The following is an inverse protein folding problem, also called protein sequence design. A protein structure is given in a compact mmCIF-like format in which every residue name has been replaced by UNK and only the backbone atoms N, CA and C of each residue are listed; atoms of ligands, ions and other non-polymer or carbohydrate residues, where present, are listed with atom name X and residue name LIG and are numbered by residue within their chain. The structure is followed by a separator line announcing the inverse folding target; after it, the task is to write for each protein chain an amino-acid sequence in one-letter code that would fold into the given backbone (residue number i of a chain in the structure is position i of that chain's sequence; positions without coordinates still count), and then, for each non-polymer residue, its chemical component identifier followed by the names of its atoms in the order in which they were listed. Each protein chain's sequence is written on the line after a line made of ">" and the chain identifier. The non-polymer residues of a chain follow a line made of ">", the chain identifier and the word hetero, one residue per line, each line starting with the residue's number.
data_IF_104615489306
#
_entry.id   IF_104615489306
#
_cell.length_a   1.000
_cell.length_b   1.000
_cell.length_c   1.000
_cell.angle_alpha   90.00
_cell.angle_beta   90.00
_cell.angle_gamma   90.00
#
_symmetry.space_group_name_H-M   'P 1'
#
loop_
_entity.id
_entity.type
_entity.pdbx_description
1 polymer ?
#
# COMPACT_ATOMS: atom_id res chain seq x y z
N UNK A 1 8.92 -1.02 -53.24
CA UNK A 1 8.56 -0.25 -51.64
C UNK A 1 8.30 -1.51 -50.71
N UNK A 2 9.55 -1.54 -49.94
CA UNK A 2 9.38 -2.80 -49.00
C UNK A 2 8.18 -3.11 -48.12
N UNK A 3 7.91 -4.58 -47.70
CA UNK A 3 6.97 -4.87 -46.86
C UNK A 3 7.31 -4.86 -45.38
N UNK A 4 8.73 -4.21 -45.00
CA UNK A 4 9.51 -4.41 -43.89
C UNK A 4 9.02 -2.87 -43.35
N UNK A 5 9.26 -1.75 -44.54
CA UNK A 5 9.16 -0.42 -44.22
C UNK A 5 7.48 -0.07 -43.53
N UNK A 6 6.49 -1.09 -44.27
CA UNK A 6 5.10 -0.70 -43.69
C UNK A 6 4.64 -1.56 -42.90
N UNK A 7 5.39 -2.54 -42.32
CA UNK A 7 5.41 -3.20 -40.74
C UNK A 7 5.77 -2.49 -39.64
N UNK A 8 6.75 -1.77 -40.29
CA UNK A 8 7.30 -1.07 -39.14
C UNK A 8 6.69 0.72 -38.42
N UNK A 9 6.04 0.97 -39.83
CA UNK A 9 5.08 2.20 -39.69
C UNK A 9 3.74 1.70 -38.85
N UNK A 10 2.84 1.04 -39.12
CA UNK A 10 1.97 -0.11 -38.57
C UNK A 10 2.33 -0.04 -37.37
N UNK A 11 3.32 -0.60 -36.88
CA UNK A 11 3.80 -1.20 -35.48
C UNK A 11 3.82 0.50 -34.65
N UNK A 12 4.55 1.27 -35.19
CA UNK A 12 4.65 2.77 -34.59
C UNK A 12 3.15 3.40 -34.08
N UNK A 13 2.47 3.03 -34.81
CA UNK A 13 1.19 3.71 -35.60
C UNK A 13 0.22 2.95 -34.21
N UNK A 14 -0.07 1.61 -34.19
CA UNK A 14 -0.52 1.41 -33.33
C UNK A 14 0.01 1.45 -31.68
N UNK A 15 1.70 1.77 -31.80
CA UNK A 15 2.34 1.93 -30.28
C UNK A 15 1.80 3.46 -30.15
N UNK A 16 1.43 3.99 -31.14
CA UNK A 16 1.01 5.62 -30.87
C UNK A 16 -0.15 5.64 -30.19
N UNK A 17 -0.64 5.09 -30.89
CA UNK A 17 -2.68 4.89 -30.56
C UNK A 17 -2.87 4.39 -29.50
N UNK A 18 -2.26 3.13 -29.60
CA UNK A 18 -2.54 2.55 -28.05
C UNK A 18 -1.70 3.02 -26.61
N UNK A 19 -0.34 3.84 -27.03
CA UNK A 19 0.20 4.83 -25.48
C UNK A 19 -1.04 6.29 -25.63
N UNK A 20 -1.89 6.78 -26.59
CA UNK A 20 -3.06 7.69 -26.25
C UNK A 20 -3.95 7.07 -25.88
N UNK A 21 -4.91 5.90 -26.38
CA UNK A 21 -5.83 5.65 -25.64
C UNK A 21 -5.81 5.15 -24.05
N UNK A 22 -4.25 4.36 -23.83
CA UNK A 22 -4.02 4.38 -22.35
C UNK A 22 -4.12 5.06 -21.64
N UNK A 23 -3.23 6.74 -22.21
CA UNK A 23 -3.31 8.19 -21.23
C UNK A 23 -4.81 8.27 -20.96
N UNK A 24 -5.50 8.26 -21.83
CA UNK A 24 -7.06 8.24 -21.68
C UNK A 24 -7.81 7.72 -20.96
N UNK A 25 -7.97 6.29 -20.73
CA UNK A 25 -8.80 5.18 -20.45
C UNK A 25 -8.02 4.56 -19.17
N UNK A 26 -6.86 4.34 -19.59
CA UNK A 26 -6.25 3.27 -18.65
C UNK A 26 -6.60 3.94 -16.91
N UNK A 27 -6.39 5.42 -16.80
CA UNK A 27 -6.50 5.52 -14.98
C UNK A 27 -8.23 5.19 -14.82
N UNK A 28 -8.57 4.80 -15.86
CA UNK A 28 -10.54 4.37 -14.99
C UNK A 28 -10.42 2.78 -15.17
N UNK A 29 -9.87 2.19 -16.16
CA UNK A 29 -10.22 0.84 -16.59
C UNK A 29 -9.25 -0.24 -16.03
N UNK A 30 -7.65 0.42 -15.40
CA UNK A 30 -6.64 -0.14 -14.56
C UNK A 30 -6.94 -0.79 -12.97
N UNK A 31 -7.63 0.59 -12.36
CA UNK A 31 -8.79 0.57 -11.11
C UNK A 31 -9.72 -0.79 -11.14
N UNK A 32 -10.32 -0.45 -12.07
CA UNK A 32 -11.51 -1.36 -12.48
C UNK A 32 -11.45 -3.19 -12.91
N UNK A 33 -10.33 -3.26 -13.66
CA UNK A 33 -9.38 -4.52 -13.56
C UNK A 33 -8.92 -4.69 -12.15
N UNK A 34 -8.37 -4.14 -11.51
CA UNK A 34 -7.66 -4.79 -10.13
C UNK A 34 -8.80 -4.72 -9.38
N UNK A 35 -9.91 -3.94 -8.92
CA UNK A 35 -11.10 -4.41 -8.09
C UNK A 35 -11.98 -5.38 -8.52
N UNK A 36 -11.45 -5.91 -9.83
CA UNK A 36 -12.17 -7.48 -10.48
C UNK A 36 -11.63 -8.20 -9.86
N UNK A 37 -10.16 -8.69 -9.47
CA UNK A 37 -9.23 -9.45 -8.84
C UNK A 37 -9.31 -9.34 -7.58
N UNK A 38 -9.13 -8.20 -6.85
CA UNK A 38 -9.45 -7.92 -5.50
C UNK A 38 -10.99 -8.65 -5.77
N UNK A 39 -12.19 -8.66 -6.39
CA UNK A 39 -13.48 -9.33 -5.65
C UNK A 39 -13.53 -10.89 -5.84
N UNK A 40 -12.73 -11.02 -6.90
CA UNK A 40 -12.67 -12.74 -7.23
C UNK A 40 -11.71 -13.31 -5.81
N UNK A 41 -10.38 -12.63 -5.85
CA UNK A 41 -9.50 -12.83 -4.51
C UNK A 41 -10.79 -13.32 -3.56
N UNK A 42 -11.03 -12.33 -3.02
CA UNK A 42 -11.91 -12.63 -1.83
C UNK A 42 -12.93 -13.70 -1.64
N UNK A 43 -13.41 -14.42 -2.73
CA UNK A 43 -13.87 -15.65 -2.71
C UNK A 43 -13.23 -17.22 -3.61
N UNK A 44 -11.93 -17.16 -3.76
CA UNK A 44 -11.70 -18.01 -4.48
C UNK A 44 -10.66 -18.79 -2.93
N UNK A 45 -10.33 -20.11 -3.28
CA UNK A 45 -9.14 -21.11 -2.13
C UNK A 45 -8.37 -20.42 -1.96
N UNK A 46 -7.24 -20.60 -1.19
CA UNK A 46 -5.54 -20.19 -1.20
C UNK A 46 -4.85 -20.47 -2.50
N UNK A 47 -4.96 -21.68 -3.14
CA UNK A 47 -4.12 -22.05 -4.65
C UNK A 47 -4.02 -20.81 -5.26
N UNK A 48 -5.48 -20.61 -5.77
CA UNK A 48 -6.25 -19.89 -6.56
C UNK A 48 -6.34 -18.26 -6.33
N UNK A 49 -5.78 -17.92 -5.15
CA UNK A 49 -5.42 -16.43 -4.22
C UNK A 49 -4.01 -15.98 -4.56
N UNK A 50 -3.38 -17.27 -4.53
CA UNK A 50 -1.63 -17.00 -4.67
C UNK A 50 -1.23 -16.58 -6.45
N UNK A 51 -2.44 -17.29 -6.96
CA UNK A 51 -2.86 -17.01 -8.62
C UNK A 51 -3.06 -15.70 -8.66
N UNK A 52 -4.13 -14.85 -8.40
CA UNK A 52 -5.14 -13.87 -8.16
C UNK A 52 -3.70 -12.84 -7.79
N UNK A 53 -3.14 -12.65 -6.37
CA UNK A 53 -1.72 -11.83 -6.28
C UNK A 53 -0.69 -11.86 -6.42
N UNK A 54 -0.64 -12.89 -7.86
CA UNK A 54 0.74 -12.70 -8.70
C UNK A 54 0.05 -12.10 -9.80
N UNK A 55 -1.12 -12.53 -10.39
CA UNK A 55 -1.79 -11.07 -11.55
C UNK A 55 -1.71 -10.11 -10.72
N UNK A 56 -2.12 -9.98 -9.90
CA UNK A 56 -2.64 -8.46 -8.89
C UNK A 56 -0.68 -7.70 -8.94
N UNK A 57 0.09 -8.30 -8.74
CA UNK A 57 1.58 -7.85 -9.13
C UNK A 57 1.64 -7.40 -9.92
N UNK A 58 1.77 -8.55 -10.91
CA UNK A 58 1.91 -8.27 -12.64
C UNK A 58 1.42 -7.15 -13.36
N UNK A 59 -0.34 -7.02 -13.03
CA UNK A 59 -1.04 -6.20 -13.84
C UNK A 59 -0.61 -4.60 -13.37
N UNK A 60 -0.79 -4.95 -12.05
CA UNK A 60 -0.94 -3.30 -10.71
C UNK A 60 0.78 -2.98 -11.37
N UNK A 61 1.38 -2.71 -11.08
CA UNK A 61 3.06 -3.20 -11.40
C UNK A 61 3.59 -2.69 -12.71
N UNK A 62 3.14 -3.22 -13.68
CA UNK A 62 3.25 -3.53 -15.10
C UNK A 62 2.24 -2.05 -15.86
N UNK A 63 0.86 -2.14 -15.70
CA UNK A 63 -0.02 -0.90 -15.62
C UNK A 63 0.50 0.48 -15.18
N UNK A 64 0.73 0.46 -13.78
CA UNK A 64 0.99 1.57 -13.12
C UNK A 64 2.43 1.83 -13.75
N UNK A 65 3.49 1.59 -14.21
CA UNK A 65 4.55 1.50 -14.78
C UNK A 65 4.06 2.22 -16.44
N UNK A 66 3.72 1.71 -16.80
CA UNK A 66 2.72 2.37 -18.31
C UNK A 66 1.98 3.43 -18.54
N UNK A 67 1.31 3.59 -16.90
CA UNK A 67 0.39 4.79 -16.75
C UNK A 67 1.45 6.50 -16.35
N UNK A 68 2.14 5.96 -15.40
CA UNK A 68 3.03 7.40 -14.73
C UNK A 68 3.67 7.27 -15.63
N UNK A 69 4.61 6.53 -16.89
CA UNK A 69 5.70 7.02 -17.78
C UNK A 69 6.98 6.38 -16.53
N UNK A 70 8.09 6.75 -17.60
CA UNK A 70 8.98 6.55 -17.08
C UNK A 70 10.01 7.34 -15.94
N UNK A 71 10.72 7.00 -14.65
CA UNK A 71 10.83 7.39 -13.91
C UNK A 71 11.89 8.24 -14.01
N UNK A 72 11.67 9.44 -13.41
CA UNK A 72 12.48 10.94 -13.30
C UNK A 72 13.57 10.98 -12.69
N UNK A 73 14.55 11.60 -12.82
CA UNK A 73 15.77 11.63 -11.77
C UNK A 73 15.09 12.23 -10.06
N UNK A 74 14.17 12.66 -10.19
CA UNK A 74 13.21 13.43 -9.06
C UNK A 74 12.01 12.56 -8.65
N UNK A 75 11.70 11.39 -9.51
CA UNK A 75 10.84 10.61 -8.50
C UNK A 75 11.06 9.55 -8.09
N UNK A 76 10.32 9.06 -6.37
CA UNK A 76 10.81 7.85 -5.93
C UNK A 76 10.25 6.62 -6.49
N UNK A 77 10.73 5.87 -6.56
CA UNK A 77 10.89 4.20 -7.08
C UNK A 77 9.02 4.03 -6.26
N UNK A 78 8.80 3.70 -5.50
CA UNK A 78 7.68 3.01 -4.65
C UNK A 78 6.13 3.03 -4.89
N UNK A 79 6.39 4.96 -5.65
CA UNK A 79 5.08 5.25 -6.39
C UNK A 79 4.54 3.93 -7.49
N UNK A 80 5.32 3.32 -8.03
CA UNK A 80 5.68 2.36 -9.25
C UNK A 80 5.14 1.05 -8.55
N UNK A 81 5.25 0.43 -7.19
CA UNK A 81 4.98 -0.43 -6.37
C UNK A 81 3.47 -0.44 -5.55
N UNK A 82 3.56 0.87 -5.09
CA UNK A 82 1.93 1.59 -4.14
C UNK A 82 0.83 0.79 -4.68
N UNK A 83 0.51 1.24 -6.02
CA UNK A 83 -0.53 0.51 -6.76
C UNK A 83 -0.70 -0.87 -6.00
N UNK A 84 0.20 -1.59 -6.91
CA UNK A 84 0.18 -3.03 -6.52
C UNK A 84 0.11 -3.83 -5.04
N UNK A 85 0.78 -3.48 -3.94
CA UNK A 85 0.98 -3.62 -2.47
C UNK A 85 -0.79 -3.22 -2.57
N UNK A 86 -1.22 -1.74 -2.55
CA UNK A 86 -2.61 -1.56 -2.17
C UNK A 86 -3.45 -2.41 -2.63
N UNK A 87 -3.61 -2.87 -3.68
CA UNK A 87 -4.36 -4.30 -4.11
C UNK A 87 -4.52 -5.15 -3.67
N UNK A 88 -3.20 -5.82 -3.56
CA UNK A 88 -2.65 -7.31 -2.72
C UNK A 88 -3.35 -7.44 -0.99
N UNK A 89 -3.17 -6.13 -0.40
CA UNK A 89 -3.52 -5.77 0.68
C UNK A 89 -5.13 -5.94 1.00
N UNK A 90 -5.82 -5.00 0.07
CA UNK A 90 -7.21 -5.15 -0.41
C UNK A 90 -7.78 -6.89 0.03
N UNK A 91 -6.97 -7.28 -1.35
CA UNK A 91 -7.13 -8.57 -1.33
C UNK A 91 -7.25 -9.22 0.14
N UNK A 92 -5.92 -9.62 0.70
CA UNK A 92 -5.89 -9.86 1.69
C UNK A 92 -7.24 -9.59 2.97
N UNK A 93 -7.01 -8.28 2.72
CA UNK A 93 -8.00 -7.39 4.00
C UNK A 93 -9.95 -8.29 3.95
N UNK A 94 -10.02 -8.39 2.47
CA UNK A 94 -11.40 -8.59 2.33
C UNK A 94 -11.83 -10.21 2.08
N UNK A 95 -10.84 -10.66 2.52
CA UNK A 95 -11.11 -12.07 2.84
C UNK A 95 -12.06 -12.27 4.28
N UNK A 96 -11.87 -11.84 5.15
CA UNK A 96 -11.70 -11.49 6.47
C UNK A 96 -13.54 -11.06 6.19
N UNK A 97 -13.79 -10.76 4.92
CA UNK A 97 -15.23 -10.66 5.30
C UNK A 97 -16.33 -11.58 5.15
N UNK A 98 -17.63 -11.55 5.34
CA UNK A 98 -18.63 -12.91 5.77
C UNK A 98 -18.56 -12.98 4.14
N UNK A 99 -18.78 -14.70 3.84
CA UNK A 99 -19.21 -14.90 2.58
C UNK A 99 -20.56 -13.95 1.89
N UNK A 100 -20.16 -13.70 0.42
CA UNK A 100 -21.60 -13.05 0.05
C UNK A 100 -21.39 -11.44 -0.14
N UNK A 101 -20.70 -11.21 0.92
CA UNK A 101 -20.36 -9.40 1.10
C UNK A 101 -19.16 -9.19 0.25
N UNK A 102 -18.33 -9.72 0.26
CA UNK A 102 -17.08 -9.59 -1.03
C UNK A 102 -17.51 -8.62 -2.36
N UNK A 103 -18.48 -9.37 -3.23
CA UNK A 103 -19.20 -8.63 -4.38
C UNK A 103 -19.59 -7.52 -4.37
N UNK A 104 -20.48 -7.14 -2.95
CA UNK A 104 -20.81 -5.93 -2.69
C UNK A 104 -19.85 -4.64 -2.22
N UNK A 105 -18.91 -4.95 -1.92
CA UNK A 105 -17.64 -4.34 -1.53
C UNK A 105 -16.91 -3.72 -2.53
N UNK A 106 -16.93 -4.41 -3.69
CA UNK A 106 -16.34 -4.38 -5.10
C UNK A 106 -15.85 -3.08 -5.78
N UNK A 107 -17.45 -2.36 -5.45
CA UNK A 107 -17.39 -0.74 -5.87
C UNK A 107 -16.13 -0.02 -4.52
N UNK A 108 -16.07 -0.32 -3.40
CA UNK A 108 -15.45 0.46 -2.35
C UNK A 108 -14.18 0.34 -2.33
N UNK A 109 -13.24 -1.20 -3.31
CA UNK A 109 -12.10 -1.56 -3.61
C UNK A 109 -11.82 -0.68 -4.96
N UNK A 110 -12.54 -0.85 -5.80
CA UNK A 110 -12.36 0.00 -6.93
C UNK A 110 -12.11 1.57 -6.42
N UNK A 111 -12.77 2.19 -6.19
CA UNK A 111 -12.98 3.74 -5.42
C UNK A 111 -11.59 3.85 -5.02
N UNK A 112 -11.31 2.96 -4.11
CA UNK A 112 -10.04 3.52 -3.44
C UNK A 112 -8.46 3.41 -4.40
N UNK A 113 -8.95 1.62 -4.96
CA UNK A 113 -7.66 1.69 -5.96
C UNK A 113 -7.45 2.95 -6.97
N UNK A 114 -8.59 3.16 -7.22
CA UNK A 114 -8.44 4.16 -8.64
C UNK A 114 -8.22 5.91 -7.56
N UNK A 115 -8.53 5.60 -6.35
CA UNK A 115 -8.14 6.91 -5.16
C UNK A 115 -6.36 6.80 -5.36
N UNK A 116 -5.61 6.00 -5.19
CA UNK A 116 -4.57 5.18 -5.12
C UNK A 116 -4.12 5.63 -6.24
N UNK A 117 -4.32 5.88 -7.45
CA UNK A 117 -3.85 5.58 -8.79
C UNK A 117 -3.55 7.02 -9.20
N UNK A 118 -5.02 8.25 -8.66
CA UNK A 118 -5.30 9.25 -8.92
C UNK A 118 -4.35 10.20 -8.69
N UNK A 119 -4.15 9.89 -7.16
CA UNK A 119 -2.91 10.31 -6.23
C UNK A 119 -1.43 10.28 -7.08
N UNK A 120 -1.38 9.23 -7.03
CA UNK A 120 -0.13 9.16 -7.57
C UNK A 120 0.29 9.55 -9.44
N UNK A 121 -0.58 9.90 -9.49
CA UNK A 121 -1.12 10.25 -11.13
C UNK A 121 -0.51 11.70 -11.12
N UNK A 122 -1.50 12.64 -10.21
CA UNK A 122 -1.61 13.90 -10.01
C UNK A 122 -1.23 14.87 -8.70
N UNK A 123 -0.34 13.84 -8.07
CA UNK A 123 0.17 14.44 -6.29
C UNK A 123 0.39 15.43 -6.64
N UNK A 124 1.76 16.12 -7.09
CA UNK A 124 2.09 17.51 -7.41
C UNK A 124 1.20 18.38 -7.31
N UNK A 125 -0.02 18.21 -8.11
CA UNK A 125 -1.09 19.34 -8.55
C UNK A 125 -2.04 19.32 -7.83
N UNK A 126 -2.21 18.50 -6.97
CA UNK A 126 -3.69 18.28 -6.09
C UNK A 126 -3.66 18.87 -4.76
N UNK A 127 -4.60 19.82 -4.46
CA UNK A 127 -4.71 20.07 -2.85
C UNK A 127 -5.10 19.16 -2.07
N UNK A 128 -4.16 19.28 -1.38
CA UNK A 128 -4.14 17.85 0.04
C UNK A 128 -3.41 16.41 -0.05
N UNK A 129 -2.43 16.47 -1.42
CA UNK A 129 -1.85 15.95 -1.43
C UNK A 129 -1.29 15.21 -0.36
N UNK A 130 -0.68 15.58 0.48
CA UNK A 130 0.03 14.86 1.29
C UNK A 130 -1.10 14.18 2.60
N UNK A 131 -1.77 14.67 2.65
CA UNK A 131 -3.18 14.14 3.46
C UNK A 131 -4.05 12.95 2.92
N UNK A 132 -3.56 13.27 1.48
CA UNK A 132 -4.59 12.07 0.70
C UNK A 132 -3.63 10.83 1.02
N UNK A 133 -2.50 11.29 0.32
CA UNK A 133 -1.42 10.15 0.26
C UNK A 133 -1.26 9.30 1.70
N UNK A 134 -0.79 10.38 2.70
CA UNK A 134 -0.75 9.31 4.58
C UNK A 134 -2.20 8.73 4.50
N UNK A 135 -3.01 9.03 4.54
CA UNK A 135 -4.49 8.34 4.42
C UNK A 135 -4.15 7.38 3.66
N UNK A 136 -4.15 6.88 2.84
CA UNK A 136 -3.96 6.04 1.49
C UNK A 136 -2.73 4.53 1.84
N UNK A 137 -2.16 5.49 2.80
CA UNK A 137 -0.43 4.65 3.14
C UNK A 137 -1.17 3.79 4.53
N UNK A 138 -1.46 4.79 5.74
CA UNK A 138 -2.27 4.26 6.26
C UNK A 138 -3.46 2.90 6.32
N UNK A 139 -4.10 3.23 5.20
CA UNK A 139 -5.19 2.51 4.74
C UNK A 139 -4.87 0.96 4.17
N UNK A 140 -3.83 1.37 3.62
CA UNK A 140 -3.20 0.53 2.80
C UNK A 140 -2.21 -0.89 3.83
N UNK A 141 -1.67 -0.52 4.80
CA UNK A 141 -0.82 -0.76 6.15
C UNK A 141 -2.04 -1.35 6.99
N UNK A 142 -2.99 -0.68 7.22
CA UNK A 142 -3.98 -1.96 7.89
C UNK A 142 -4.69 -2.58 6.84
N UNK A 143 -4.84 -2.76 6.07
CA UNK A 143 -5.21 -3.89 5.17
C UNK A 143 -4.18 -4.89 4.64
N UNK A 144 -3.40 -4.55 4.91
CA UNK A 144 -2.03 -5.84 5.02
C UNK A 144 -1.64 -6.24 6.01
N UNK A 145 -2.05 -5.52 7.25
CA UNK A 145 -1.98 -6.01 8.90
C UNK A 145 -3.12 -6.78 8.89
N UNK A 146 -4.18 -6.04 8.47
CA UNK A 146 -5.32 -7.37 9.04
C UNK A 146 -5.66 -8.82 7.83
N UNK A 147 -5.26 -8.45 6.73
CA UNK A 147 -5.64 -9.69 5.79
C UNK A 147 -4.48 -10.52 6.64
N UNK A 148 -3.03 -10.55 6.59
CA UNK A 148 -1.84 -11.27 6.91
C UNK A 148 -2.58 -11.92 8.71
N UNK A 149 -3.05 -10.69 9.49
CA UNK A 149 -3.22 -11.73 10.46
C UNK A 149 -4.48 -12.56 10.99
N UNK A 150 -5.52 -12.34 10.19
CA UNK A 150 -6.84 -13.17 10.06
C UNK A 150 -6.85 -14.63 8.70
N UNK A 151 -5.41 -14.62 7.73
CA UNK A 151 -5.21 -15.82 6.44
C UNK A 151 -4.30 -16.65 7.39
N UNK A 152 -3.35 -16.63 7.71
CA UNK A 152 -2.09 -17.39 8.21
C UNK A 152 -2.08 -17.90 9.55
N UNK A 153 -2.21 -18.82 10.54
CA UNK A 153 -2.68 -19.78 11.30
C UNK A 153 -1.44 -19.35 12.23
N UNK A 154 -1.64 -19.24 13.43
CA UNK A 154 -0.74 -18.55 14.64
C UNK A 154 0.71 -19.17 14.59
N UNK A 155 1.26 -20.14 14.39
CA UNK A 155 2.10 -21.11 14.20
C UNK A 155 2.85 -20.65 13.24
N UNK A 156 2.40 -20.20 12.01
CA UNK A 156 3.04 -19.32 11.06
C UNK A 156 3.24 -18.12 11.14
N UNK A 157 3.20 -17.45 12.08
CA UNK A 157 3.60 -15.79 12.47
C UNK A 157 4.66 -15.03 11.99
N UNK A 158 6.25 -16.27 12.45
CA UNK A 158 6.99 -15.38 11.55
C UNK A 158 7.04 -15.42 9.23
N UNK A 159 6.41 -15.95 9.06
CA UNK A 159 5.60 -16.17 7.68
C UNK A 159 4.64 -14.68 7.53
N UNK A 160 3.94 -15.09 8.66
CA UNK A 160 3.40 -13.39 8.50
C UNK A 160 3.84 -12.36 8.61
N UNK A 161 5.05 -12.10 9.37
CA UNK A 161 6.10 -11.07 9.71
C UNK A 161 6.16 -10.99 8.61
N UNK A 162 7.40 -11.95 7.81
CA UNK A 162 7.75 -11.49 6.70
C UNK A 162 7.30 -11.21 5.85
N UNK A 163 6.20 -11.24 4.97
CA UNK A 163 5.20 -11.13 4.23
C UNK A 163 4.20 -9.77 4.43
N UNK A 164 4.28 -9.73 6.07
CA UNK A 164 3.60 -8.06 6.30
C UNK A 164 4.92 -7.09 6.28
N UNK A 165 6.22 -7.80 6.61
CA UNK A 165 7.44 -6.48 6.29
C UNK A 165 7.52 -6.32 4.55
N UNK A 166 7.19 -7.10 3.91
CA UNK A 166 7.39 -7.35 2.48
C UNK A 166 6.06 -6.30 1.62
N UNK A 167 5.44 -6.50 2.20
CA UNK A 167 4.14 -5.37 2.47
C UNK A 167 4.16 -3.59 2.51
N UNK A 168 4.54 -3.62 3.66
CA UNK A 168 5.24 -2.50 4.64
C UNK A 168 5.92 -1.61 4.10
N UNK A 169 6.87 -2.31 3.80
CA UNK A 169 8.03 -1.65 3.11
C UNK A 169 7.51 -0.72 2.12
N UNK A 170 6.96 -1.30 0.75
CA UNK A 170 6.32 -0.31 0.29
C UNK A 170 5.92 1.32 0.43
N UNK A 171 4.89 1.09 1.64
CA UNK A 171 4.33 2.11 2.33
C UNK A 171 5.71 2.78 2.55
N UNK A 172 6.29 2.53 3.70
CA UNK A 172 7.45 3.15 4.26
C UNK A 172 8.29 3.91 3.00
N UNK A 173 8.58 2.95 2.11
CA UNK A 173 9.65 3.69 1.23
C UNK A 173 8.61 5.11 0.83
N UNK A 174 7.40 4.86 0.28
CA UNK A 174 6.89 5.62 -0.38
C UNK A 174 6.22 6.95 0.54
N UNK A 175 6.46 6.99 2.30
CA UNK A 175 6.40 8.04 2.70
C UNK A 175 7.83 8.90 2.65
N UNK A 176 8.66 8.01 3.07
CA UNK A 176 10.07 8.57 2.65
C UNK A 176 10.50 9.08 1.61
N UNK A 177 10.01 9.27 0.19
CA UNK A 177 9.79 9.42 -1.07
C UNK A 177 9.11 10.69 -1.10
N UNK A 178 7.67 10.70 -0.20
CA UNK A 178 6.84 11.87 0.38
C UNK A 178 7.73 13.10 0.96
N UNK A 179 8.48 12.82 1.65
CA UNK A 179 9.44 13.79 2.42
C UNK A 179 10.50 14.43 1.70
N UNK A 180 10.71 13.43 0.60
CA UNK A 180 11.76 14.49 -0.49
C UNK A 180 13.00 13.24 -0.45
N UNK A 181 13.16 12.00 0.66
CA UNK A 181 14.02 11.30 0.66
C UNK A 181 14.36 10.77 -0.92
N UNK A 182 15.53 10.46 -1.26
CA UNK A 182 16.00 9.81 -2.49
C UNK A 182 17.24 8.82 -2.58
N UNK A 183 16.82 7.32 -3.17
CA UNK A 183 18.13 6.81 -2.95
C UNK A 183 18.00 6.13 -1.72
N UNK A 184 19.60 5.91 -1.30
CA UNK A 184 19.37 5.34 -0.39
C UNK A 184 19.27 5.93 1.43
N UNK A 185 18.59 7.00 1.31
CA UNK A 185 18.62 8.14 2.35
C UNK A 185 17.02 7.65 2.55
N UNK A 186 16.00 7.26 1.47
CA UNK A 186 14.83 7.21 1.18
C UNK A 186 14.57 5.72 1.84
N UNK A 187 16.00 4.46 1.92
CA UNK A 187 15.67 3.70 2.24
C UNK A 187 16.03 3.55 3.02
N UNK A 188 17.48 4.28 3.99
CA UNK A 188 17.01 4.47 5.26
C UNK A 188 16.20 4.46 6.00
N UNK A 189 15.30 5.29 5.79
CA UNK A 189 14.22 6.00 6.55
C UNK A 189 12.88 4.95 6.55
N UNK A 190 13.22 4.19 5.53
CA UNK A 190 12.05 3.46 5.04
C UNK A 190 12.36 2.42 5.98
N UNK A 191 13.43 1.94 6.43
CA UNK A 191 13.94 0.50 6.84
C UNK A 191 13.48 0.83 8.34
N UNK A 192 13.94 2.03 9.30
CA UNK A 192 13.71 2.32 10.46
C UNK A 192 12.21 2.62 10.47
N UNK A 193 11.09 2.97 9.51
CA UNK A 193 10.04 2.61 9.91
C UNK A 193 9.59 1.78 9.38
N UNK A 194 9.70 0.73 8.98
CA UNK A 194 9.89 -0.67 8.89
C UNK A 194 9.81 -1.63 9.98
N UNK A 195 11.07 -1.10 10.40
CA UNK A 195 11.21 -1.80 11.80
C UNK A 195 10.26 -2.10 12.96
N UNK A 196 10.43 -0.26 13.60
CA UNK A 196 9.17 0.01 14.37
C UNK A 196 7.74 -0.94 13.85
N UNK A 197 7.19 -0.59 12.46
CA UNK A 197 6.29 -0.94 12.79
C UNK A 197 6.28 -2.29 12.84
N UNK A 198 7.14 -3.63 12.17
CA UNK A 198 7.20 -4.92 12.65
C UNK A 198 7.39 -5.06 14.00
N UNK A 199 7.73 -4.52 15.05
CA UNK A 199 8.10 -4.07 16.32
C UNK A 199 6.66 -4.40 16.68
N UNK A 200 5.79 -3.21 16.80
CA UNK A 200 4.51 -2.97 16.85
C UNK A 200 3.54 -4.54 16.60
N UNK A 201 3.62 -4.82 15.65
CA UNK A 201 3.08 -5.86 14.96
C UNK A 201 3.41 -7.07 15.26
N UNK A 202 4.63 -7.53 15.62
CA UNK A 202 4.58 -8.57 16.52
C UNK A 202 4.88 -8.57 18.04
N UNK A 203 4.81 -7.42 19.05
CA UNK A 203 4.36 -7.55 19.83
C UNK A 203 2.01 -7.40 20.33
N UNK A 204 2.11 -7.07 18.81
CA UNK A 204 0.56 -7.56 18.60
C UNK A 204 0.23 -9.13 18.88
N UNK A 205 0.96 -9.36 17.93
CA UNK A 205 0.94 -10.77 17.55
C UNK A 205 1.20 -11.90 19.53
N UNK A 206 2.10 -11.32 20.06
CA UNK A 206 2.40 -12.08 21.68
C UNK A 206 1.44 -11.57 22.40
N UNK A 207 0.82 -10.21 22.23
CA UNK A 207 -0.60 -10.11 23.34
C UNK A 207 -1.73 -10.91 22.78
N UNK A 208 -1.46 -11.35 21.91
CA UNK A 208 -2.90 -11.83 21.05
C UNK A 208 -4.28 -11.20 21.09
N UNK A 209 -4.02 -9.78 20.56
CA UNK A 209 -4.83 -8.53 20.74
C UNK A 209 -5.89 -9.17 19.80
N UNK A 210 -7.32 -8.43 19.92
CA UNK A 210 -8.53 -8.25 19.25
C UNK A 210 -8.46 -8.08 17.44
N UNK A 211 -8.70 -9.04 16.76
CA UNK A 211 -8.61 -9.15 15.12
C UNK A 211 -8.70 -7.34 14.90
N UNK A 212 -9.32 -6.51 15.63
CA UNK A 212 -9.55 -5.27 14.48
C UNK A 212 -8.50 -4.22 15.44
N UNK A 213 -8.47 -4.29 16.67
CA UNK A 213 -7.00 -3.88 17.64
C UNK A 213 -5.77 -3.78 16.84
N UNK A 214 -5.38 -5.16 16.71
CA UNK A 214 -3.96 -5.11 16.36
C UNK A 214 -3.57 -4.44 14.95
N UNK A 215 -4.52 -4.56 13.93
CA UNK A 215 -4.41 -4.18 12.52
C UNK A 215 -4.46 -1.98 12.83
N UNK A 216 -5.21 -1.76 13.72
CA UNK A 216 -5.52 -0.74 13.95
C UNK A 216 -4.43 -0.35 14.64
N UNK A 217 -3.51 -0.39 15.68
CA UNK A 217 -2.44 0.12 16.44
C UNK A 217 -1.31 -0.19 15.04
N UNK A 218 -1.11 -1.37 14.36
CA UNK A 218 -0.43 -1.41 13.66
C UNK A 218 -0.21 -0.05 12.77
N UNK A 219 -1.19 0.12 12.17
CA UNK A 219 -2.05 1.30 11.31
C UNK A 219 -1.15 3.10 11.98
N UNK A 220 -1.26 2.87 13.13
CA UNK A 220 -1.69 3.93 14.18
C UNK A 220 -0.36 4.29 14.11
N UNK A 221 0.46 3.28 14.64
CA UNK A 221 1.95 3.66 14.77
C UNK A 221 2.62 3.92 13.21
N UNK A 222 2.27 3.30 12.30
CA UNK A 222 2.69 3.98 10.84
C UNK A 222 2.50 5.35 10.48
N UNK A 223 1.49 5.63 10.99
CA UNK A 223 0.61 7.21 10.67
C UNK A 223 1.45 7.98 11.77
N UNK A 224 1.73 7.73 12.87
CA UNK A 224 2.35 8.29 14.55
C UNK A 224 3.53 8.55 14.07
N UNK A 225 4.61 7.65 13.36
CA UNK A 225 5.60 7.11 12.71
C UNK A 225 6.43 8.56 12.01
N UNK A 226 5.20 8.72 10.96
CA UNK A 226 5.28 9.23 9.38
C UNK A 226 5.12 10.69 9.76
N UNK A 227 4.19 11.58 11.03
CA UNK A 227 4.08 12.54 11.41
C UNK A 227 5.20 13.06 12.07
N UNK A 228 5.91 11.85 13.14
CA UNK A 228 6.82 12.58 13.84
C UNK A 228 8.22 12.73 12.92
N UNK A 229 8.18 11.97 11.63
CA UNK A 229 9.45 12.32 10.95
C UNK A 229 9.21 13.72 10.23
N UNK A 230 8.15 14.24 9.83
CA UNK A 230 7.63 15.04 9.39
C UNK A 230 8.24 16.21 10.25
N UNK A 231 7.17 16.23 11.99
CA UNK A 231 7.53 17.26 12.72
C UNK A 231 9.28 17.46 12.49
N UNK A 232 10.22 16.42 12.69
CA UNK A 232 11.20 16.52 12.80
C UNK A 232 11.88 17.40 11.66
N UNK A 233 12.35 17.11 10.54
CA UNK A 233 12.24 17.92 9.23
C UNK A 233 12.16 19.65 8.73
N UNK A 234 10.51 19.56 9.45
CA UNK A 234 10.42 21.04 9.57
C UNK A 234 10.74 21.86 11.09
N UNK A 235 11.72 21.22 11.78
CA UNK A 235 12.25 21.50 12.59
C UNK A 235 11.50 21.81 14.15
N UNK A 236 10.55 21.04 14.30
CA UNK A 236 10.16 20.88 15.75
C UNK A 236 11.25 20.22 16.52
N UNK A 237 11.04 20.98 17.87
CA UNK A 237 11.99 20.15 18.63
C UNK A 237 12.31 18.51 18.67
N UNK A 238 13.40 17.94 18.85
CA UNK A 238 13.51 16.19 19.57
C UNK A 238 11.92 16.25 20.59
N UNK A 239 12.28 16.97 21.31
CA UNK A 239 11.46 16.59 22.70
C UNK A 239 9.87 16.64 22.30
N UNK A 240 9.81 17.74 21.96
CA UNK A 240 8.10 17.95 21.22
C UNK A 240 7.90 16.67 20.77
N UNK A 241 8.34 16.03 19.90
CA UNK A 241 8.25 15.00 18.63
C UNK A 241 8.21 13.37 19.83
N UNK A 242 9.43 13.81 20.72
CA UNK A 242 8.75 12.49 21.35
C UNK A 242 7.84 12.59 22.46
N UNK A 243 7.94 13.46 23.01
CA UNK A 243 6.37 13.87 24.11
C UNK A 243 4.84 13.52 23.06
N UNK A 244 4.89 13.79 22.45
CA UNK A 244 3.78 13.90 21.25
C UNK A 244 3.80 12.36 20.47
N UNK A 245 4.27 11.97 20.04
CA UNK A 245 4.26 10.76 19.44
C UNK A 245 4.29 9.69 20.04
N UNK A 246 5.76 9.66 21.29
CA UNK A 246 6.13 8.41 22.18
C UNK A 246 4.85 8.85 23.09
N UNK A 247 3.77 9.53 23.45
CA UNK A 247 2.81 9.49 24.33
C UNK A 247 1.54 8.92 23.42
N UNK A 248 1.58 8.96 22.60
CA UNK A 248 0.48 8.67 21.57
C UNK A 248 0.84 7.10 21.64
N UNK A 249 1.93 6.38 21.51
CA UNK A 249 2.67 4.83 21.05
C UNK A 249 2.27 4.64 22.60
N UNK A 250 2.66 5.19 23.80
CA UNK A 250 2.67 4.83 25.23
C UNK A 250 0.95 4.29 25.79
N UNK A 251 -0.19 5.40 24.79
CA UNK A 251 -1.21 5.41 25.23
C UNK A 251 -1.58 4.08 24.09
N UNK A 252 -1.31 3.60 23.19
CA UNK A 252 -1.76 3.17 22.22
C UNK A 252 -1.41 1.25 23.04
N UNK A 253 -0.23 1.66 23.83
CA UNK A 253 0.17 0.37 24.76
C UNK A 253 -0.68 0.12 25.72
N UNK A 254 -0.63 0.73 26.64
CA UNK A 254 -2.07 0.91 27.16
C UNK A 254 -3.17 0.70 26.85
N UNK A 255 -3.94 0.74 26.30
CA UNK A 255 -5.28 0.61 25.60
C UNK A 255 -5.32 -0.77 25.30
N UNK A 256 -4.32 -1.44 24.79
CA UNK A 256 -3.70 -2.59 24.12
C UNK A 256 -4.04 -3.59 25.38
N UNK A 257 -3.36 -3.22 26.56
CA UNK A 257 -3.15 -4.13 27.79
C UNK A 257 -4.10 -4.02 28.52
N UNK A 258 -5.14 -2.59 28.09
CA UNK A 258 -6.19 -2.85 29.19
C UNK A 258 -7.29 -3.89 28.46
N UNK A 259 -7.12 -3.43 26.90
CA UNK A 259 -8.37 -4.59 26.18
C UNK A 259 -7.82 -6.05 26.33
N UNK A 260 -6.68 -6.60 26.22
CA UNK A 260 -5.86 -7.60 26.31
C UNK A 260 -6.55 -8.44 27.52
N UNK A 261 -6.93 -7.42 28.54
CA UNK A 261 -7.95 -8.32 29.80
C UNK A 261 -6.75 -9.47 30.37
N UNK A 262 -5.61 -8.56 31.50
CA UNK A 262 -5.73 -9.36 32.70
C UNK A 262 -6.90 -8.75 33.70
#
# INVERSE_FOLDING_TARGET
>A
MSVVADGRRLFRTWRVLGSRTMKRAGPLVLPLLMAALVAAGWSVDMVALAAVLALELALAGLGTAALLGAASPNTGYARYAIFAVTAVSVTLAGRLLPPGIGPLAAPLAWAFLFWVLYIERHGPSMPGYRLSLDVTLVLTVFSATAGMGGLLPTELWLLAMILLGALVAVPCLRAAEARGALGATAVGHALLHLLVVLQVATAMLLLELPSPVGPALVALTFHSWSGAADALESGVSNRAVFLEYGSLAAIGAIVALFLSGT
#
